data_IF_629481851125
#
_entry.id   IF_629481851125
#
_cell.length_a   1.000
_cell.length_b   1.000
_cell.length_c   1.000
_cell.angle_alpha   90.00
_cell.angle_beta   90.00
_cell.angle_gamma   90.00
#
_symmetry.space_group_name_H-M   'P 1'
#
loop_
_entity.id
_entity.type
_entity.pdbx_description
1 polymer ?
#
# COMPACT_ATOMS: atom_id res chain seq x y z
N UNK A 1 -5.37 -29.15 -24.16
CA UNK A 1 -5.37 -28.66 -24.96
C UNK A 1 -3.98 -28.09 -25.51
N UNK A 2 -3.53 -27.52 -23.93
CA UNK A 2 -1.69 -26.99 -24.54
C UNK A 2 -0.72 -27.75 -23.60
N UNK A 3 -0.40 -28.96 -24.00
CA UNK A 3 0.57 -29.68 -23.62
C UNK A 3 1.74 -29.38 -22.88
N UNK A 4 2.13 -28.54 -23.30
CA UNK A 4 3.23 -27.52 -22.70
C UNK A 4 2.81 -26.50 -21.69
N UNK A 5 1.84 -26.30 -21.15
CA UNK A 5 1.82 -25.23 -20.34
C UNK A 5 2.43 -25.20 -18.66
N UNK A 6 3.12 -26.35 -18.95
CA UNK A 6 4.30 -26.25 -17.13
C UNK A 6 5.74 -25.46 -17.91
N UNK A 7 5.96 -25.47 -18.92
CA UNK A 7 7.07 -24.65 -19.11
C UNK A 7 6.94 -23.45 -19.50
N UNK A 8 6.00 -22.52 -19.32
CA UNK A 8 5.64 -21.15 -19.58
C UNK A 8 4.33 -21.29 -20.47
N UNK A 9 3.74 -20.07 -19.70
CA UNK A 9 2.54 -19.28 -20.78
C UNK A 9 2.28 -18.60 -20.36
N UNK A 10 2.14 -17.17 -21.39
CA UNK A 10 2.25 -15.69 -21.59
C UNK A 10 0.80 -15.68 -21.95
N UNK A 11 -0.07 -15.44 -20.88
CA UNK A 11 -1.68 -14.60 -20.96
C UNK A 11 -1.95 -13.53 -21.66
N UNK A 12 -1.92 -13.25 -22.85
CA UNK A 12 -2.85 -12.45 -22.96
C UNK A 12 -4.03 -11.53 -22.55
N UNK A 13 -3.85 -10.86 -22.02
CA UNK A 13 -4.66 -10.03 -20.92
C UNK A 13 -6.49 -9.89 -21.26
N UNK A 14 -6.30 -9.60 -23.11
CA UNK A 14 -7.76 -9.55 -24.00
C UNK A 14 -8.28 -10.74 -24.62
N UNK A 15 -7.32 -11.61 -24.24
CA UNK A 15 -7.90 -12.84 -25.04
C UNK A 15 -8.37 -13.97 -23.52
N UNK A 16 -7.48 -14.28 -22.47
CA UNK A 16 -7.41 -15.06 -22.20
C UNK A 16 -7.59 -14.88 -19.76
N UNK A 17 -8.10 -13.46 -19.46
CA UNK A 17 -8.66 -13.03 -18.79
C UNK A 17 -9.99 -12.62 -18.85
N UNK A 18 -10.71 -12.83 -20.13
CA UNK A 18 -12.28 -12.57 -19.36
C UNK A 18 -12.86 -13.40 -18.68
N UNK A 19 -13.57 -12.65 -17.94
CA UNK A 19 -14.31 -13.24 -16.70
C UNK A 19 -15.80 -14.31 -17.53
N UNK A 20 -16.00 -15.50 -16.95
CA UNK A 20 -17.49 -15.58 -17.49
C UNK A 20 -18.08 -15.06 -16.28
N UNK A 21 -19.08 -14.90 -16.39
CA UNK A 21 -20.19 -13.94 -15.03
C UNK A 21 -21.51 -14.93 -15.36
N UNK A 22 -22.29 -15.32 -16.39
CA UNK A 22 -23.39 -15.49 -16.89
C UNK A 22 -23.77 -16.41 -18.42
N UNK A 23 -24.52 -17.07 -18.77
CA UNK A 23 -24.92 -17.34 -20.06
C UNK A 23 -26.10 -16.63 -20.17
N UNK A 24 -27.23 -16.24 -19.16
CA UNK A 24 -28.47 -15.45 -19.73
C UNK A 24 -28.47 -14.23 -19.17
N UNK A 25 -27.47 -13.33 -18.06
CA UNK A 25 -27.94 -12.00 -17.87
C UNK A 25 -26.56 -11.60 -17.28
N UNK A 26 -26.24 -10.24 -17.77
CA UNK A 26 -24.90 -9.59 -17.62
C UNK A 26 -25.24 -9.52 -16.36
N UNK A 27 -23.52 -8.99 -16.15
CA UNK A 27 -23.33 -8.89 -14.94
C UNK A 27 -23.75 -7.50 -14.50
N UNK A 28 -24.14 -6.22 -15.07
CA UNK A 28 -24.62 -4.91 -14.72
C UNK A 28 -26.13 -4.91 -14.98
N UNK A 29 -26.83 -5.89 -15.48
CA UNK A 29 -28.47 -6.23 -15.09
C UNK A 29 -28.60 -6.53 -13.15
N UNK A 30 -27.20 -7.65 -12.85
CA UNK A 30 -27.28 -8.46 -12.18
C UNK A 30 -26.83 -7.55 -10.67
N UNK A 31 -26.38 -6.59 -11.16
CA UNK A 31 -25.45 -5.48 -10.17
C UNK A 31 -26.21 -4.46 -10.01
N UNK A 32 -27.24 -4.10 -10.99
CA UNK A 32 -28.52 -2.53 -11.02
C UNK A 32 -29.70 -3.52 -9.78
N UNK A 33 -30.15 -4.40 -10.45
CA UNK A 33 -31.13 -5.08 -9.89
C UNK A 33 -30.99 -5.43 -8.35
N UNK A 34 -29.27 -5.80 -7.50
CA UNK A 34 -28.58 -5.96 -6.33
C UNK A 34 -29.24 -4.14 -5.66
N UNK A 35 -28.72 -3.93 -6.26
CA UNK A 35 -28.64 -2.44 -5.80
C UNK A 35 -29.99 -1.22 -6.17
N UNK A 36 -31.04 -2.23 -6.70
CA UNK A 36 -32.51 -1.62 -6.79
C UNK A 36 -32.64 -0.44 -7.44
N UNK A 37 -31.54 -0.30 -8.86
CA UNK A 37 -30.85 1.02 -9.50
C UNK A 37 -31.72 0.87 -10.60
N UNK A 38 -33.09 1.51 -10.85
CA UNK A 38 -33.47 1.13 -12.68
C UNK A 38 -32.46 1.67 -13.55
N UNK A 39 -32.57 1.16 -14.55
CA UNK A 39 -31.81 1.27 -15.85
C UNK A 39 -31.63 2.44 -16.38
N UNK A 40 -32.70 3.29 -16.47
CA UNK A 40 -32.68 5.01 -17.00
C UNK A 40 -32.03 5.85 -15.81
N UNK A 41 -31.67 5.83 -14.71
CA UNK A 41 -30.88 5.80 -13.39
C UNK A 41 -29.19 5.36 -13.61
N UNK A 42 -28.92 4.50 -14.38
CA UNK A 42 -27.62 4.14 -14.33
C UNK A 42 -26.58 5.09 -15.15
N UNK A 43 -25.68 5.27 -14.75
CA UNK A 43 -24.88 6.37 -15.23
C UNK A 43 -23.71 6.20 -16.19
N UNK A 44 -22.56 5.28 -15.20
CA UNK A 44 -21.58 4.57 -14.89
C UNK A 44 -21.43 3.96 -14.10
N UNK A 45 -20.03 3.16 -13.73
CA UNK A 45 -19.59 2.21 -12.75
C UNK A 45 -18.14 2.20 -12.91
N UNK A 46 -16.72 1.99 -12.15
CA UNK A 46 -15.98 1.37 -12.03
C UNK A 46 -16.08 0.31 -11.49
N UNK A 47 -15.66 -0.76 -11.85
CA UNK A 47 -15.97 -2.04 -10.81
C UNK A 47 -14.48 -2.82 -10.94
N UNK A 48 -14.26 -3.21 -10.02
CA UNK A 48 -13.05 -4.35 -9.90
C UNK A 48 -13.63 -6.01 -9.11
N UNK A 49 -12.63 -6.62 -9.82
CA UNK A 49 -12.60 -8.17 -9.54
C UNK A 49 -11.85 -8.72 -8.41
N UNK A 50 -12.90 -9.38 -7.32
CA UNK A 50 -11.62 -9.13 -6.44
C UNK A 50 -12.13 -10.71 -5.83
N UNK A 51 -10.83 -11.35 -5.07
CA UNK A 51 -11.28 -13.12 -4.78
C UNK A 51 -12.54 -13.11 -3.93
N UNK A 52 -13.14 -13.92 -3.73
CA UNK A 52 -14.66 -14.05 -2.52
C UNK A 52 -13.73 -14.90 -1.72
N UNK A 53 -13.02 -15.83 -1.33
CA UNK A 53 -12.37 -16.22 -0.55
C UNK A 53 -12.02 -15.41 0.61
N UNK A 54 -11.93 -15.17 1.85
CA UNK A 54 -11.69 -15.28 2.94
C UNK A 54 -10.46 -14.92 3.58
N UNK A 55 -9.78 -13.74 3.90
CA UNK A 55 -8.81 -14.10 4.30
C UNK A 55 -8.52 -15.27 5.73
N UNK A 56 -7.25 -15.78 5.64
CA UNK A 56 -7.01 -16.79 6.73
C UNK A 56 -5.49 -16.72 7.09
N UNK A 57 -5.50 -16.97 8.67
CA UNK A 57 -4.22 -18.06 9.04
C UNK A 57 -3.89 -19.05 8.75
N UNK A 58 -2.59 -19.22 8.23
CA UNK A 58 -2.14 -20.52 7.42
C UNK A 58 -1.17 -20.98 8.38
N UNK A 59 -0.46 -22.00 8.00
CA UNK A 59 0.74 -22.41 8.43
C UNK A 59 0.50 -23.48 9.61
N UNK A 60 1.28 -24.23 10.06
CA UNK A 60 1.44 -25.29 10.93
C UNK A 60 1.33 -24.97 12.33
N UNK A 61 2.14 -23.62 12.28
CA UNK A 61 1.95 -22.80 14.04
C UNK A 61 1.19 -21.97 13.93
N UNK A 62 0.25 -21.53 12.48
CA UNK A 62 -0.46 -20.33 12.41
C UNK A 62 0.30 -19.39 12.16
N UNK A 63 1.67 -19.04 11.92
CA UNK A 63 2.37 -18.03 11.72
C UNK A 63 2.27 -17.16 9.77
N UNK A 64 1.40 -17.20 9.63
CA UNK A 64 1.03 -16.87 8.34
C UNK A 64 -0.41 -16.06 8.21
N UNK A 65 -0.40 -14.42 7.60
CA UNK A 65 -1.64 -14.30 6.90
C UNK A 65 -1.85 -14.45 5.66
N UNK A 66 -2.72 -15.28 5.00
CA UNK A 66 -2.96 -15.04 3.85
C UNK A 66 -4.37 -14.20 3.59
N UNK A 67 -4.30 -13.15 2.71
CA UNK A 67 -4.87 -12.41 2.17
C UNK A 67 -4.68 -11.65 1.05
N UNK A 68 -6.00 -11.05 0.22
CA UNK A 68 -5.52 -10.51 -1.12
C UNK A 68 -5.45 -9.35 -0.38
N UNK A 69 -4.71 -7.92 -1.64
CA UNK A 69 -4.56 -7.02 -0.99
C UNK A 69 -3.92 -6.36 -0.11
N UNK A 70 -3.14 -7.35 0.46
CA UNK A 70 -2.05 -6.59 1.52
C UNK A 70 -1.04 -5.65 1.56
N UNK A 71 -0.58 -6.27 0.12
CA UNK A 71 -0.13 -4.53 -0.59
C UNK A 71 -1.30 -3.87 -1.33
N UNK A 72 -1.48 -2.57 -0.57
CA UNK A 72 -0.79 -1.82 0.61
C UNK A 72 -1.64 -1.51 1.79
N UNK A 73 -2.54 -2.63 2.27
CA UNK A 73 -3.85 -2.56 2.87
C UNK A 73 -3.41 -2.74 4.47
N UNK A 74 -2.52 -3.56 4.36
CA UNK A 74 -1.57 -3.80 5.97
C UNK A 74 -1.02 -2.97 6.21
N UNK A 75 -0.42 -1.94 5.54
CA UNK A 75 0.34 -0.62 5.70
C UNK A 75 -0.63 0.87 6.63
N UNK A 76 -1.98 0.20 5.35
CA UNK A 76 -3.47 1.47 6.09
C UNK A 76 -3.80 1.02 7.20
N UNK A 77 -3.98 -0.07 7.26
CA UNK A 77 -4.60 -0.75 8.90
C UNK A 77 -3.41 -0.52 9.77
N UNK A 78 -2.32 -0.43 9.77
CA UNK A 78 -0.92 -0.22 10.40
C UNK A 78 -1.20 1.31 11.08
N UNK A 79 -1.07 2.15 9.98
CA UNK A 79 -1.30 3.94 9.54
C UNK A 79 -2.66 3.97 10.73
N UNK A 80 -3.98 3.47 10.19
CA UNK A 80 -4.96 3.78 10.84
C UNK A 80 -5.14 3.42 13.02
N UNK A 81 -4.62 2.37 13.01
CA UNK A 81 -4.76 1.61 14.22
C UNK A 81 -4.25 2.46 15.04
N UNK A 82 -2.70 2.98 14.64
CA UNK A 82 -1.72 4.06 15.18
C UNK A 82 -2.29 4.98 15.85
N UNK A 83 -2.77 5.58 14.25
CA UNK A 83 -3.49 7.22 14.54
C UNK A 83 -4.39 7.14 15.29
N UNK A 84 -5.69 6.33 15.44
CA UNK A 84 -6.91 6.29 16.53
C UNK A 84 -6.43 5.77 17.67
N UNK A 85 -5.33 4.81 18.25
CA UNK A 85 -4.83 4.06 19.38
C UNK A 85 -3.68 5.53 19.89
N UNK A 86 -3.04 6.55 19.60
CA UNK A 86 -2.07 7.19 20.01
C UNK A 86 -2.43 8.22 20.79
N UNK A 87 -2.59 8.96 21.61
CA UNK A 87 -2.32 10.27 22.14
C UNK A 87 -1.27 11.41 22.41
N UNK A 88 -1.03 12.11 21.41
CA UNK A 88 -0.28 13.41 21.60
C UNK A 88 -0.85 14.62 21.47
N UNK A 89 0.52 15.40 22.04
CA UNK A 89 -0.01 16.70 21.74
C UNK A 89 0.82 17.55 20.69
N UNK A 90 0.99 16.50 19.37
CA UNK A 90 1.59 17.06 18.34
C UNK A 90 0.68 16.78 17.45
N UNK A 91 0.79 17.39 16.22
CA UNK A 91 0.53 17.33 14.80
C UNK A 91 0.47 15.87 14.09
N UNK A 92 -0.89 15.43 13.97
CA UNK A 92 -0.47 13.99 13.53
C UNK A 92 -1.47 13.93 12.29
N UNK A 93 -0.95 13.21 11.07
CA UNK A 93 -1.38 13.23 9.35
C UNK A 93 -1.35 11.72 9.34
N UNK A 94 -2.58 11.21 8.85
CA UNK A 94 -2.71 10.29 8.06
C UNK A 94 -3.14 10.50 6.77
N UNK A 95 -2.53 9.61 5.55
CA UNK A 95 -3.13 10.25 4.28
C UNK A 95 -2.62 8.76 3.46
N UNK A 96 -4.00 8.55 3.00
CA UNK A 96 -3.96 7.59 1.91
C UNK A 96 -4.37 7.82 0.28
N UNK A 97 -3.13 7.27 -0.08
CA UNK A 97 -3.36 7.91 -1.49
C UNK A 97 -3.94 6.75 -2.33
N UNK A 98 -4.50 7.20 -3.50
CA UNK A 98 -5.00 6.46 -4.97
C UNK A 98 -4.15 5.96 -5.85
N UNK A 99 -4.16 4.60 -6.65
CA UNK A 99 -3.42 4.51 -8.18
C UNK A 99 -2.12 4.49 -7.66
N UNK A 100 -1.45 4.41 -6.53
CA UNK A 100 0.20 3.64 -6.24
C UNK A 100 0.42 3.01 -7.16
N UNK A 101 0.28 1.01 -7.95
CA UNK A 101 0.15 0.45 -8.57
C UNK A 101 0.01 0.91 -9.88
N UNK A 102 -0.18 2.32 -10.49
CA UNK A 102 -0.05 2.75 -11.81
C UNK A 102 0.90 4.09 -12.25
N UNK A 103 1.35 4.36 -10.72
CA UNK A 103 2.48 5.47 -10.61
C UNK A 103 2.05 6.74 -10.53
N UNK A 104 0.83 7.02 -9.48
CA UNK A 104 0.53 7.73 -8.70
C UNK A 104 -0.14 9.59 -9.19
N UNK A 105 0.48 9.20 -10.55
CA UNK A 105 0.41 10.47 -11.57
C UNK A 105 -1.14 11.04 -11.97
N UNK A 106 -2.00 10.93 -10.48
CA UNK A 106 -3.40 10.83 -10.68
C UNK A 106 -4.09 12.44 -9.77
N UNK A 107 -5.31 12.35 -9.55
CA UNK A 107 -5.86 13.71 -8.51
C UNK A 107 -5.91 13.30 -7.55
N UNK A 108 -6.10 11.77 -7.41
CA UNK A 108 -6.19 11.29 -6.05
C UNK A 108 -4.71 10.21 -5.43
N UNK A 109 -3.93 10.60 -6.65
CA UNK A 109 -2.46 9.64 -6.24
C UNK A 109 -1.21 10.58 -5.61
N UNK A 110 -0.81 10.03 -4.88
CA UNK A 110 0.79 10.69 -4.27
C UNK A 110 1.59 11.56 -4.91
N UNK A 111 1.31 11.91 -6.19
CA UNK A 111 1.75 12.69 -7.22
C UNK A 111 1.40 14.53 -7.27
N UNK A 112 0.14 13.74 -7.19
CA UNK A 112 -1.20 15.04 -7.12
C UNK A 112 -0.67 15.91 -6.08
N UNK A 113 -1.11 17.31 -6.19
CA UNK A 113 -0.72 18.40 -5.40
C UNK A 113 -2.01 18.22 -3.99
N UNK A 114 -2.22 17.21 -3.79
CA UNK A 114 -3.83 17.13 -2.83
C UNK A 114 -3.64 17.01 -1.23
N UNK A 115 -2.14 16.63 -0.53
CA UNK A 115 -1.50 16.68 0.51
C UNK A 115 -1.04 18.36 0.63
N UNK A 116 0.02 19.03 -0.41
CA UNK A 116 0.46 20.01 -0.29
C UNK A 116 -0.95 21.20 0.38
N UNK A 117 -1.93 20.95 -0.83
CA UNK A 117 -3.06 22.20 -0.57
C UNK A 117 -3.67 21.74 0.20
N UNK A 118 -3.81 20.45 1.01
CA UNK A 118 -4.86 20.49 2.36
C UNK A 118 -4.00 20.94 3.61
N UNK A 119 -2.62 20.66 3.73
CA UNK A 119 -1.69 21.46 4.59
C UNK A 119 -2.09 22.67 4.29
N UNK A 120 -1.73 23.51 3.41
CA UNK A 120 -1.77 24.74 3.12
C UNK A 120 -2.95 25.36 4.09
N UNK A 121 -3.95 24.63 3.43
CA UNK A 121 -5.54 25.27 3.36
C UNK A 121 -5.64 24.61 5.24
N UNK A 122 -5.39 23.98 5.90
CA UNK A 122 -5.50 24.10 7.29
C UNK A 122 -4.66 25.03 7.99
N UNK A 123 -3.20 25.10 7.35
CA UNK A 123 -2.57 26.63 7.94
C UNK A 123 -2.75 27.62 7.77
N UNK A 124 -3.79 27.91 6.42
CA UNK A 124 -4.54 29.53 6.61
C UNK A 124 -5.68 29.51 7.12
N UNK A 125 -6.13 28.69 7.43
CA UNK A 125 -7.44 28.26 8.63
C UNK A 125 -6.77 28.75 9.77
N UNK A 126 -5.66 28.62 10.34
CA UNK A 126 -4.74 28.54 11.60
C UNK A 126 -4.55 29.82 11.05
N UNK A 127 -4.43 31.15 11.00
CA UNK A 127 -3.70 32.52 10.09
C UNK A 127 -2.53 32.36 10.62
N UNK A 128 -1.64 31.17 9.83
CA UNK A 128 -0.57 31.21 9.66
C UNK A 128 0.10 31.82 8.37
N UNK A 129 1.04 32.26 8.24
CA UNK A 129 2.39 32.62 7.17
C UNK A 129 2.26 32.16 6.61
N UNK A 130 2.43 32.30 4.95
CA UNK A 130 3.78 31.45 4.34
C UNK A 130 4.43 30.45 4.48
N UNK A 131 5.44 31.43 5.50
CA UNK A 131 6.79 31.58 5.95
C UNK A 131 6.62 30.55 7.17
N UNK A 132 5.76 30.43 8.32
CA UNK A 132 5.44 29.52 8.77
C UNK A 132 5.15 28.22 8.24
N UNK A 133 4.03 27.91 7.18
CA UNK A 133 4.16 27.15 6.57
C UNK A 133 5.06 26.18 5.80
N UNK A 134 5.92 27.15 5.42
CA UNK A 134 8.05 26.47 4.82
C UNK A 134 8.44 25.72 5.77
N UNK A 135 8.52 26.78 7.37
CA UNK A 135 9.38 26.00 8.05
C UNK A 135 8.84 25.02 8.70
N UNK A 136 7.09 24.94 9.12
CA UNK A 136 6.38 23.42 9.83
C UNK A 136 6.60 22.65 9.38
N UNK A 137 6.40 22.56 7.49
CA UNK A 137 6.68 21.34 6.58
C UNK A 137 8.17 20.78 6.60
N UNK A 138 9.63 21.84 6.84
CA UNK A 138 10.81 22.03 6.52
C UNK A 138 10.98 21.02 7.79
N UNK A 139 10.07 20.95 9.41
CA UNK A 139 10.27 20.46 10.47
C UNK A 139 9.31 19.53 10.60
N UNK A 140 8.54 18.72 10.06
CA UNK A 140 8.16 17.54 9.54
C UNK A 140 8.69 16.35 8.94
N UNK A 141 7.97 15.13 9.64
CA UNK A 141 9.17 14.16 9.44
C UNK A 141 7.63 12.77 8.61
N UNK A 142 7.64 12.36 7.67
CA UNK A 142 7.25 11.80 7.08
C UNK A 142 7.90 10.17 7.00
N UNK A 143 6.80 9.10 7.24
CA UNK A 143 6.79 7.58 7.32
C UNK A 143 6.70 7.11 6.05
N UNK A 144 6.80 6.80 4.86
CA UNK A 144 5.96 6.33 3.93
C UNK A 144 5.88 4.44 4.20
N UNK A 145 4.40 4.30 4.23
CA UNK A 145 4.35 2.34 4.83
C UNK A 145 4.19 2.28 3.60
N UNK A 146 4.76 0.77 2.91
CA UNK A 146 4.92 -0.18 2.39
C UNK A 146 4.80 -1.23 2.69
N UNK A 147 4.63 -2.18 1.21
CA UNK A 147 5.43 -3.38 1.52
C UNK A 147 6.06 -3.82 0.86
N UNK A 148 6.95 -4.89 1.27
CA UNK A 148 8.63 -5.58 0.97
C UNK A 148 8.43 -6.93 0.82
N UNK A 149 9.63 -7.05 -0.08
CA UNK A 149 9.93 -8.98 -0.94
C UNK A 149 10.28 -9.59 0.60
N UNK A 150 9.80 -10.11 1.31
CA UNK A 150 10.06 -11.26 2.09
C UNK A 150 10.70 -12.38 1.27
N UNK A 151 12.04 -12.85 1.84
CA UNK A 151 12.90 -13.94 0.74
C UNK A 151 11.93 -15.07 0.70
N UNK A 152 12.20 -16.03 -0.41
CA UNK A 152 11.18 -16.90 -0.85
C UNK A 152 12.62 -17.58 -0.89
N UNK A 153 12.33 -18.73 0.24
CA UNK A 153 12.98 -20.37 0.09
C UNK A 153 13.58 -20.47 -1.02
N UNK A 154 12.16 -20.43 -2.49
CA UNK A 154 12.59 -21.19 -3.76
C UNK A 154 13.46 -20.06 -4.53
N UNK A 155 13.65 -19.05 -4.08
CA UNK A 155 13.57 -17.90 -4.66
C UNK A 155 14.86 -16.76 -4.23
N UNK A 156 15.50 -17.64 -3.06
CA UNK A 156 16.38 -16.21 -2.47
C UNK A 156 17.75 -16.01 -3.06
N UNK A 157 18.14 -16.82 -4.26
CA UNK A 157 18.98 -15.91 -4.96
C UNK A 157 18.62 -14.37 -5.88
N UNK A 158 17.39 -14.34 -5.58
CA UNK A 158 17.03 -12.80 -5.94
C UNK A 158 16.80 -11.78 -4.96
N UNK A 159 17.49 -12.02 -3.60
CA UNK A 159 17.61 -10.99 -2.65
C UNK A 159 19.10 -11.19 -2.36
N UNK A 160 19.59 -9.62 -2.32
CA UNK A 160 20.95 -9.57 -1.63
C UNK A 160 21.13 -10.41 -0.55
N UNK A 161 22.03 -11.00 0.24
CA UNK A 161 22.25 -11.90 1.13
C UNK A 161 22.84 -11.55 2.56
N UNK A 162 22.81 -10.08 2.65
CA UNK A 162 23.20 -9.39 3.55
C UNK A 162 21.69 -8.36 3.85
N UNK A 163 21.23 -8.06 3.42
CA UNK A 163 19.89 -7.22 3.35
C UNK A 163 18.74 -8.42 2.86
N UNK A 164 18.50 -8.56 3.65
CA UNK A 164 17.04 -9.69 3.77
C UNK A 164 15.73 -9.32 4.13
N UNK A 165 14.67 -9.79 3.44
CA UNK A 165 13.27 -9.34 4.94
C UNK A 165 12.49 -10.79 5.73
N UNK A 166 12.73 -10.88 6.92
CA UNK A 166 12.39 -12.03 7.19
C UNK A 166 11.09 -12.06 7.80
N UNK A 167 10.15 -12.78 7.46
CA UNK A 167 8.74 -12.96 7.72
C UNK A 167 8.68 -12.64 9.11
N UNK A 168 7.78 -12.37 10.07
CA UNK A 168 7.75 -12.68 11.64
C UNK A 168 9.34 -12.04 12.44
N UNK A 169 9.91 -11.09 11.75
CA UNK A 169 11.34 -10.97 12.52
C UNK A 169 11.24 -9.39 13.18
N UNK A 170 10.55 -8.41 12.48
CA UNK A 170 10.21 -7.14 13.13
C UNK A 170 9.40 -6.46 11.70
N UNK A 171 9.97 -4.75 11.93
CA UNK A 171 9.49 -4.00 10.64
C UNK A 171 10.80 -3.73 9.67
N UNK A 172 10.27 -3.54 8.36
CA UNK A 172 11.45 -3.40 7.68
C UNK A 172 11.52 -1.83 7.38
N UNK A 173 12.91 -1.80 6.60
CA UNK A 173 13.33 -0.05 6.36
C UNK A 173 13.84 -0.69 5.08
N UNK A 174 13.17 0.15 3.94
CA UNK A 174 13.75 -0.22 2.07
C UNK A 174 14.72 1.39 2.18
N UNK A 175 16.14 0.95 1.56
CA UNK A 175 16.99 1.73 1.41
C UNK A 175 17.39 1.83 0.14
N UNK A 176 17.62 2.76 -0.42
CA UNK A 176 18.05 2.90 -1.82
C UNK A 176 19.22 4.00 -2.11
N UNK A 177 20.58 3.96 -2.55
CA UNK A 177 21.41 4.70 -2.62
C UNK A 177 20.77 5.88 -3.64
N UNK A 178 19.63 5.36 -4.82
CA UNK A 178 19.51 5.84 -6.07
C UNK A 178 17.81 6.49 -5.99
N UNK A 179 17.91 6.61 -5.16
CA UNK A 179 16.39 7.43 -4.10
C UNK A 179 15.27 6.82 -4.99
N UNK A 180 15.35 5.38 -5.22
CA UNK A 180 14.07 4.40 -5.15
C UNK A 180 13.03 4.94 -4.28
N UNK A 181 13.80 4.65 -3.06
CA UNK A 181 13.41 5.32 -1.62
C UNK A 181 13.51 6.81 -1.17
N UNK A 182 12.78 6.98 -0.66
CA UNK A 182 13.06 8.44 0.01
C UNK A 182 13.55 8.42 2.05
N UNK A 183 14.29 7.16 1.69
CA UNK A 183 15.09 7.24 3.12
C UNK A 183 16.43 7.29 3.49
N UNK A 184 16.87 8.35 3.78
CA UNK A 184 18.28 9.00 3.88
C UNK A 184 18.93 8.68 5.33
N UNK A 185 20.29 8.50 5.82
CA UNK A 185 20.84 8.44 6.83
C UNK A 185 20.18 8.36 8.31
N UNK A 186 19.42 10.39 7.86
CA UNK A 186 19.36 10.93 8.85
C UNK A 186 17.75 10.32 9.54
N UNK A 187 16.98 10.14 8.22
CA UNK A 187 15.55 9.47 8.82
C UNK A 187 15.89 8.39 9.23
N UNK A 188 16.99 7.30 8.63
CA UNK A 188 16.93 6.02 9.15
C UNK A 188 17.40 5.81 10.86
N UNK A 189 18.29 6.89 11.25
CA UNK A 189 19.09 6.90 12.09
C UNK A 189 17.72 7.48 13.41
N UNK A 190 16.54 8.22 12.62
CA UNK A 190 15.37 8.64 13.60
C UNK A 190 14.53 7.70 13.85
N UNK A 191 13.99 6.96 12.80
CA UNK A 191 13.39 5.98 12.90
C UNK A 191 14.27 4.69 14.19
N UNK A 192 15.40 4.50 13.54
CA UNK A 192 16.21 3.26 14.49
C UNK A 192 16.03 3.41 15.76
N UNK A 193 16.33 4.80 16.39
CA UNK A 193 16.48 4.92 17.80
C UNK A 193 15.10 4.84 17.91
N UNK A 194 14.02 5.52 17.42
CA UNK A 194 12.50 5.12 17.58
C UNK A 194 11.98 3.83 18.13
N UNK A 195 13.05 2.91 17.60
CA UNK A 195 12.73 1.34 17.31
C UNK A 195 13.42 0.79 18.38
N UNK A 196 14.58 1.15 18.68
CA UNK A 196 15.18 0.60 20.14
C UNK A 196 14.83 1.16 21.62
N UNK A 197 14.36 2.88 21.43
CA UNK A 197 13.50 2.91 22.41
C UNK A 197 12.30 2.22 23.08
N UNK A 198 11.59 1.84 21.94
CA UNK A 198 10.33 0.92 22.42
C UNK A 198 10.72 -0.56 21.45
N UNK A 199 11.52 -1.22 22.10
CA UNK A 199 11.73 -2.48 21.50
C UNK A 199 11.24 -3.52 20.68
N UNK A 200 11.38 -2.86 19.30
CA UNK A 200 10.89 -2.99 17.83
C UNK A 200 12.15 -3.26 17.27
N UNK A 201 11.72 -4.73 16.58
CA UNK A 201 12.81 -5.18 15.89
C UNK A 201 13.24 -4.86 14.71
N UNK A 202 13.69 -3.96 14.19
CA UNK A 202 14.22 -3.27 12.19
C UNK A 202 14.97 -4.57 11.60
N UNK A 203 14.75 -4.56 10.36
CA UNK A 203 15.52 -5.12 9.40
C UNK A 203 15.80 -4.03 8.09
N UNK A 204 16.92 -4.38 7.37
CA UNK A 204 17.14 -3.61 6.59
C UNK A 204 17.01 -4.14 5.47
N UNK A 205 16.60 -3.46 4.15
CA UNK A 205 16.41 -4.06 2.71
C UNK A 205 17.20 -3.08 2.05
N UNK A 206 17.89 -3.63 1.01
CA UNK A 206 18.40 -2.73 -0.05
C UNK A 206 18.34 -4.08 -1.35
N UNK A 207 17.86 -3.49 -2.58
CA UNK A 207 17.09 -4.01 -3.69
C UNK A 207 18.68 -4.47 -4.32
N UNK A 208 18.80 -5.24 -5.11
CA UNK A 208 19.95 -5.73 -5.63
C UNK A 208 19.67 -5.42 -7.11
#
# INVERSE_FOLDING_TARGET
LNRQINEGFKYNAHDNLTVISSTKKSIKDTILEQLGIEHKNFLSCDLIFTESQPSKIIGTEGEFLASKNLDNKSGCHAIMNSYVHTSNDKNKIAVFFDNEEVGSLTSRGADSNFLSEVLERIDLALNLTREEHLIKTNKSFNISIDSVHGIHPGYASKHDPNYQATLGKGVFVKNSANFRYATTSTGFAKLKNLAIKNNIKIQEIIMK
#
